data_IF_211827872960
#
_entry.id   IF_211827872960
#
_cell.length_a   1.000
_cell.length_b   1.000
_cell.length_c   1.000
_cell.angle_alpha   90.00
_cell.angle_beta   90.00
_cell.angle_gamma   90.00
#
_symmetry.space_group_name_H-M   'P 1'
#
loop_
_entity.id
_entity.type
_entity.pdbx_description
1 polymer ?
#
# COMPACT_ATOMS: atom_id res chain seq x y z
N UNK A 1 18.65 28.10 34.64
CA UNK A 1 18.05 28.36 33.50
C UNK A 1 18.83 27.09 32.62
N UNK A 2 19.68 26.52 32.71
CA UNK A 2 20.73 25.18 32.24
C UNK A 2 19.81 24.23 32.39
N UNK A 3 19.22 24.12 33.83
CA UNK A 3 18.76 22.84 34.64
C UNK A 3 17.32 22.58 33.56
N UNK A 4 16.64 23.61 33.87
CA UNK A 4 14.99 23.73 32.44
C UNK A 4 15.28 22.95 31.10
N UNK A 5 16.14 23.68 30.64
CA UNK A 5 16.83 22.95 29.44
C UNK A 5 16.85 22.15 29.22
N UNK A 6 17.77 21.38 30.02
CA UNK A 6 17.99 20.01 30.25
C UNK A 6 16.37 19.06 30.13
N UNK A 7 15.92 19.21 31.04
CA UNK A 7 14.46 18.95 31.76
C UNK A 7 13.73 18.73 30.30
N UNK A 8 13.59 19.87 30.01
CA UNK A 8 12.72 19.99 28.67
C UNK A 8 13.15 19.44 27.26
N UNK A 9 14.38 19.14 27.14
CA UNK A 9 15.13 18.39 26.25
C UNK A 9 14.96 16.99 26.40
N UNK A 10 14.98 16.38 27.54
CA UNK A 10 14.61 15.03 27.87
C UNK A 10 13.29 14.69 28.06
N UNK A 11 12.44 15.58 28.20
CA UNK A 11 11.23 15.73 28.23
C UNK A 11 10.56 15.06 26.59
N UNK A 12 10.99 16.17 25.81
CA UNK A 12 11.00 15.77 24.44
C UNK A 12 11.48 14.76 23.78
N UNK A 13 12.54 14.21 24.17
CA UNK A 13 13.37 13.14 23.71
C UNK A 13 12.26 11.34 23.68
N UNK A 14 11.90 12.05 25.07
CA UNK A 14 10.81 10.51 26.14
C UNK A 14 9.98 10.70 25.16
N UNK A 15 9.05 11.75 24.93
CA UNK A 15 7.79 11.85 24.09
C UNK A 15 8.21 11.05 22.59
N UNK A 16 9.31 11.83 22.25
CA UNK A 16 9.30 11.05 20.77
C UNK A 16 9.89 9.86 20.59
N UNK A 17 10.80 9.68 21.49
CA UNK A 17 11.17 7.49 21.65
C UNK A 17 9.41 7.10 22.08
N UNK A 18 8.52 7.67 22.44
CA UNK A 18 7.08 6.66 23.04
C UNK A 18 6.74 6.98 21.71
N UNK A 19 6.62 8.26 21.07
CA UNK A 19 5.79 7.51 19.81
C UNK A 19 6.66 6.53 18.58
N UNK A 20 7.40 6.62 18.50
CA UNK A 20 8.25 6.14 17.46
C UNK A 20 8.13 4.23 18.04
N UNK A 21 7.52 4.42 19.45
CA UNK A 21 7.69 2.62 19.81
C UNK A 21 6.20 2.96 19.69
N UNK A 22 5.21 3.39 19.46
CA UNK A 22 4.21 2.87 19.20
C UNK A 22 3.95 2.86 17.49
N UNK A 23 4.34 3.15 16.76
CA UNK A 23 4.35 3.19 15.55
C UNK A 23 5.12 1.73 15.15
N UNK A 24 5.94 1.39 15.85
CA UNK A 24 7.00 0.01 15.91
C UNK A 24 6.28 -0.82 15.98
N UNK A 25 5.22 -0.61 17.28
CA UNK A 25 4.45 -2.05 17.89
C UNK A 25 3.46 -2.32 16.70
N UNK A 26 2.68 -0.75 16.08
CA UNK A 26 1.72 -1.43 14.80
C UNK A 26 2.06 -1.40 13.55
N UNK A 27 3.07 -1.01 13.03
CA UNK A 27 3.23 -1.27 11.70
C UNK A 27 4.65 -2.17 11.30
N UNK A 28 4.83 -2.44 10.18
CA UNK A 28 6.14 -2.53 9.72
C UNK A 28 6.56 -1.88 9.02
N UNK A 29 8.19 -1.86 9.91
CA UNK A 29 9.09 -0.68 9.56
C UNK A 29 10.71 -1.24 9.35
N UNK A 30 10.98 -0.29 7.73
CA UNK A 30 12.48 -0.70 7.61
C UNK A 30 12.92 0.38 7.34
N UNK A 31 14.03 0.65 7.30
CA UNK A 31 15.46 1.81 6.89
C UNK A 31 16.33 1.07 5.66
N UNK A 32 16.45 2.12 5.22
CA UNK A 32 17.38 1.93 4.11
C UNK A 32 18.52 2.89 3.95
N UNK A 33 19.61 2.65 3.39
CA UNK A 33 20.45 3.83 2.64
C UNK A 33 19.79 4.18 1.64
N UNK A 34 20.83 5.39 0.67
CA UNK A 34 20.09 5.95 -0.25
C UNK A 34 20.35 4.84 -1.66
N UNK A 35 21.34 4.25 -0.78
CA UNK A 35 21.45 2.76 -2.89
C UNK A 35 20.13 1.62 -2.49
N UNK A 36 19.40 1.98 -1.60
CA UNK A 36 18.25 0.74 -1.33
C UNK A 36 18.77 -0.32 -0.58
N UNK A 37 19.59 -0.28 0.48
CA UNK A 37 20.38 -1.24 1.31
C UNK A 37 19.89 -1.20 2.71
N UNK A 38 19.38 -2.04 2.87
CA UNK A 38 18.33 -2.45 4.39
C UNK A 38 19.62 -2.10 5.05
N UNK A 39 19.55 -0.88 6.26
CA UNK A 39 20.14 -0.56 7.25
C UNK A 39 19.40 -1.38 8.75
N UNK A 40 17.74 -1.46 8.90
CA UNK A 40 17.16 -1.81 9.90
C UNK A 40 15.92 -1.98 9.45
N UNK A 41 15.62 -3.26 10.04
CA UNK A 41 13.97 -4.03 10.29
C UNK A 41 13.21 -3.83 11.25
N UNK A 42 12.56 -3.39 11.85
CA UNK A 42 11.65 -4.02 13.22
C UNK A 42 10.77 -5.31 13.13
N UNK A 43 10.54 -6.03 14.00
CA UNK A 43 10.10 -7.29 14.30
C UNK A 43 8.51 -7.66 13.52
N UNK A 44 8.17 -6.09 13.36
CA UNK A 44 6.69 -6.51 12.35
C UNK A 44 7.03 -6.45 10.51
N UNK A 45 8.07 -5.93 10.85
CA UNK A 45 8.49 -6.23 9.21
C UNK A 45 8.74 -7.72 8.70
N UNK A 46 10.13 -7.99 9.63
CA UNK A 46 10.66 -9.06 9.32
C UNK A 46 9.39 -10.32 9.28
N UNK A 47 8.28 -10.51 10.58
CA UNK A 47 7.31 -11.21 10.44
C UNK A 47 6.60 -11.32 9.50
N UNK A 48 5.96 -10.35 8.69
CA UNK A 48 4.90 -10.18 8.16
C UNK A 48 5.61 -10.57 6.49
N UNK A 49 6.80 -10.16 6.33
CA UNK A 49 7.91 -10.79 5.29
C UNK A 49 8.48 -11.88 5.17
N UNK A 50 8.55 -12.52 6.23
CA UNK A 50 8.92 -13.93 6.71
C UNK A 50 10.13 -13.96 6.38
N UNK A 51 11.56 -13.42 6.80
CA UNK A 51 12.74 -13.03 7.00
C UNK A 51 13.22 -12.90 8.64
N UNK A 52 14.53 -13.57 8.70
CA UNK A 52 15.35 -13.36 10.04
C UNK A 52 15.81 -12.01 9.72
N UNK A 53 16.25 -11.67 10.71
CA UNK A 53 17.30 -10.10 10.63
C UNK A 53 18.53 -10.09 10.03
N UNK A 54 18.91 -11.50 9.60
CA UNK A 54 20.07 -11.59 8.94
C UNK A 54 20.03 -11.65 7.85
N UNK A 55 18.72 -12.11 7.42
CA UNK A 55 18.40 -12.62 6.26
C UNK A 55 17.79 -11.30 5.31
N UNK A 56 17.69 -10.49 6.15
CA UNK A 56 17.10 -8.66 5.72
C UNK A 56 18.20 -7.84 5.68
N UNK A 57 18.82 -7.64 6.80
CA UNK A 57 19.81 -6.49 7.04
C UNK A 57 21.11 -6.64 5.70
N UNK A 58 21.15 -5.67 5.26
CA UNK A 58 22.40 -5.58 4.04
C UNK A 58 22.01 -5.79 2.69
N UNK A 59 20.84 -6.61 2.71
CA UNK A 59 20.17 -6.55 1.31
C UNK A 59 19.51 -5.46 0.40
N UNK A 60 19.50 -5.71 -0.37
CA UNK A 60 18.66 -4.73 -1.52
C UNK A 60 17.52 -4.50 -1.37
N UNK A 61 16.53 -3.72 -1.37
CA UNK A 61 15.18 -3.47 -1.52
C UNK A 61 14.81 -4.05 -2.58
N UNK A 62 15.08 -4.31 -3.89
CA UNK A 62 14.61 -5.51 -4.75
C UNK A 62 14.62 -6.57 -4.11
N UNK A 63 14.81 -6.74 -3.01
CA UNK A 63 14.99 -8.57 -2.77
C UNK A 63 13.28 -8.73 -2.69
N UNK A 64 12.86 -7.76 -2.14
CA UNK A 64 11.62 -7.87 -1.42
C UNK A 64 10.16 -7.27 -2.70
N UNK A 65 10.96 -7.07 -3.54
CA UNK A 65 10.25 -6.96 -5.08
C UNK A 65 9.82 -8.02 -5.92
N UNK A 66 8.83 -8.20 -6.65
CA UNK A 66 8.94 -8.80 -7.83
C UNK A 66 10.04 -8.54 -8.88
N UNK A 67 10.56 -9.44 -9.63
CA UNK A 67 11.43 -9.51 -10.22
C UNK A 67 11.12 -8.73 -11.54
N UNK A 68 10.32 -8.44 -11.79
CA UNK A 68 9.42 -7.33 -13.11
C UNK A 68 10.40 -6.08 -12.44
N UNK A 69 8.97 -5.61 -11.28
CA UNK A 69 9.30 -4.50 -11.28
C UNK A 69 11.00 -4.21 -10.48
N UNK A 70 11.38 -4.91 -9.68
CA UNK A 70 13.15 -4.63 -9.50
C UNK A 70 13.80 -4.37 -10.76
N UNK A 71 13.38 -4.58 -11.53
CA UNK A 71 14.07 -4.52 -12.97
C UNK A 71 13.45 -3.33 -13.73
N UNK A 72 12.46 -2.84 -13.30
CA UNK A 72 11.79 -1.74 -14.34
C UNK A 72 12.04 -0.56 -14.00
N UNK A 73 12.59 0.47 -15.27
CA UNK A 73 12.28 2.31 -15.55
C UNK A 73 11.75 2.75 -14.21
N UNK A 74 10.43 2.21 -13.82
CA UNK A 74 10.22 2.56 -12.07
C UNK A 74 10.47 2.30 -11.05
N UNK A 75 11.34 1.19 -10.89
CA UNK A 75 12.02 0.94 -9.58
C UNK A 75 13.46 2.21 -9.24
N UNK A 76 13.58 2.62 -10.29
CA UNK A 76 14.68 3.56 -10.54
C UNK A 76 14.05 4.62 -10.54
N UNK A 77 12.89 5.05 -10.88
CA UNK A 77 12.67 6.49 -11.10
C UNK A 77 12.07 6.22 -9.17
N UNK A 78 11.59 5.69 -8.52
CA UNK A 78 11.25 5.04 -7.20
C UNK A 78 12.53 6.18 -6.00
N UNK A 79 13.17 5.26 -6.50
CA UNK A 79 14.49 5.80 -5.73
C UNK A 79 15.47 6.76 -6.31
N UNK A 80 15.36 7.38 -7.44
CA UNK A 80 15.78 8.36 -8.14
C UNK A 80 14.94 9.46 -7.37
N UNK A 81 13.17 9.31 -7.28
CA UNK A 81 12.69 11.06 -6.11
C UNK A 81 12.81 10.31 -5.15
N UNK A 82 12.97 9.23 -4.36
CA UNK A 82 13.57 9.13 -2.75
C UNK A 82 14.43 9.72 -2.41
N UNK A 83 15.45 9.81 -3.31
CA UNK A 83 16.84 10.60 -3.23
C UNK A 83 16.93 12.17 -3.12
N UNK A 84 16.05 12.42 -3.83
CA UNK A 84 15.22 13.69 -4.18
C UNK A 84 14.62 14.16 -2.99
N UNK A 85 14.73 13.62 -1.99
CA UNK A 85 13.75 14.18 -0.96
C UNK A 85 12.18 13.86 -1.05
N UNK A 86 11.60 13.57 -2.07
CA UNK A 86 10.15 13.34 -2.44
C UNK A 86 9.78 11.92 -1.40
N UNK A 87 8.96 11.87 -1.17
CA UNK A 87 8.12 10.83 -0.43
C UNK A 87 6.99 10.31 -1.32
N UNK A 88 7.02 8.71 -1.47
CA UNK A 88 6.33 7.66 -2.14
C UNK A 88 5.40 7.09 -1.13
N UNK A 89 4.03 6.66 -1.53
CA UNK A 89 3.24 6.11 -1.01
C UNK A 89 2.13 5.20 -2.00
N UNK A 90 1.43 4.24 -1.59
CA UNK A 90 0.75 3.47 -2.47
C UNK A 90 0.61 2.35 -1.81
N UNK A 91 -0.21 1.49 -2.42
CA UNK A 91 -0.38 0.13 -2.89
C UNK A 91 0.69 -0.56 -3.12
N UNK A 92 1.62 -1.21 -3.16
CA UNK A 92 2.70 -2.48 -3.66
C UNK A 92 2.34 -3.73 -3.67
N UNK A 93 2.77 -4.41 -4.57
CA UNK A 93 2.97 -5.91 -4.71
C UNK A 93 4.77 -5.85 -4.49
N UNK A 94 4.53 -6.76 -3.07
CA UNK A 94 5.84 -7.90 -2.93
C UNK A 94 6.21 -9.00 -2.68
N UNK A 95 7.29 -9.33 -2.78
CA UNK A 95 7.36 -10.67 -2.38
C UNK A 95 8.01 -11.04 -0.98
N UNK A 96 7.21 -12.15 -0.76
CA UNK A 96 7.77 -12.42 1.16
C UNK A 96 9.21 -13.43 1.12
N UNK A 97 9.34 -14.06 2.05
CA UNK A 97 10.77 -14.91 2.29
C UNK A 97 10.55 -16.28 1.60
N UNK A 98 9.48 -16.63 1.32
CA UNK A 98 8.87 -17.80 0.55
C UNK A 98 8.31 -17.83 -0.95
N UNK A 99 8.68 -16.48 -1.28
CA UNK A 99 8.45 -16.40 -2.80
C UNK A 99 6.88 -16.31 -2.92
N UNK A 100 6.33 -15.46 -2.20
CA UNK A 100 4.45 -15.53 -1.90
C UNK A 100 4.23 -13.87 -2.42
N UNK A 101 3.43 -13.81 -3.15
CA UNK A 101 2.87 -12.52 -3.43
C UNK A 101 2.11 -11.59 -1.73
N UNK A 102 2.50 -10.79 -1.44
CA UNK A 102 2.08 -9.85 -0.48
C UNK A 102 1.69 -8.43 -0.84
N UNK A 103 0.88 -7.79 -0.65
CA UNK A 103 0.10 -6.55 -1.01
C UNK A 103 0.68 -5.99 0.24
N UNK A 104 1.55 -4.64 0.83
CA UNK A 104 1.78 -3.86 1.51
C UNK A 104 1.16 -2.01 1.02
N UNK A 105 -0.08 -1.82 2.06
CA UNK A 105 -0.03 -0.36 1.84
C UNK A 105 0.93 0.37 2.59
N UNK A 106 1.89 1.02 1.59
CA UNK A 106 3.40 1.88 2.45
C UNK A 106 3.41 3.02 2.04
N UNK A 107 4.62 3.69 2.75
CA UNK A 107 5.11 4.68 2.62
C UNK A 107 6.66 4.91 2.69
N UNK A 108 7.06 5.14 1.87
CA UNK A 108 8.78 5.56 1.81
C UNK A 108 8.74 7.41 2.04
N UNK A 109 9.86 7.56 3.20
CA UNK A 109 9.76 8.75 3.66
C UNK A 109 11.36 8.93 3.85
N UNK A 110 11.68 10.00 3.18
CA UNK A 110 13.39 10.33 2.89
C UNK A 110 13.54 11.04 4.52
N UNK A 111 14.60 10.76 4.91
CA UNK A 111 15.07 11.53 6.10
C UNK A 111 15.83 12.54 5.38
N UNK A 112 16.20 13.39 6.07
CA UNK A 112 16.99 15.03 5.87
C UNK A 112 17.77 14.51 7.57
N UNK A 113 19.12 15.11 7.45
CA UNK A 113 20.25 15.82 8.31
C UNK A 113 19.98 17.23 8.64
N UNK A 114 20.50 18.01 8.99
CA UNK A 114 20.33 18.87 9.93
C UNK A 114 20.66 19.98 8.78
N UNK A 115 21.01 19.84 7.43
CA UNK A 115 21.86 20.59 6.55
C UNK A 115 20.74 20.48 5.18
N UNK A 116 19.82 19.70 5.55
CA UNK A 116 18.56 19.19 4.13
C UNK A 116 19.18 18.03 3.65
N UNK A 117 19.65 17.68 3.73
CA UNK A 117 20.50 16.47 2.86
C UNK A 117 19.71 15.10 3.26
N UNK A 118 19.33 14.59 2.13
CA UNK A 118 18.43 13.33 2.63
C UNK A 118 19.87 12.59 2.93
N UNK A 119 19.54 11.22 3.85
CA UNK A 119 20.45 10.81 4.48
C UNK A 119 20.42 9.32 4.75
N UNK A 120 18.68 8.83 4.72
CA UNK A 120 18.34 7.81 4.94
C UNK A 120 16.84 7.85 4.52
N UNK A 121 16.25 6.34 3.86
CA UNK A 121 14.94 6.43 3.70
C UNK A 121 14.35 5.33 4.52
N UNK A 122 12.80 5.82 5.74
CA UNK A 122 12.03 4.85 6.59
C UNK A 122 10.83 4.40 5.57
N UNK A 123 10.16 3.34 5.68
CA UNK A 123 9.60 2.83 4.90
C UNK A 123 8.44 2.06 6.54
N UNK A 124 7.36 2.98 6.80
CA UNK A 124 6.14 2.17 6.83
C UNK A 124 5.43 1.70 5.98
N UNK A 125 4.68 0.20 6.67
CA UNK A 125 4.01 -0.63 5.78
C UNK A 125 2.87 -1.43 6.67
N UNK A 126 1.66 -1.69 5.89
CA UNK A 126 0.79 -2.52 6.82
C UNK A 126 0.44 -3.61 5.70
N UNK A 127 0.09 -4.74 6.27
CA UNK A 127 0.09 -6.32 5.22
C UNK A 127 -1.92 -5.97 5.14
N UNK A 128 -2.04 -5.41 3.84
CA UNK A 128 -3.56 -5.81 3.01
C UNK A 128 -3.78 -6.75 1.89
N UNK A 129 -2.85 -7.86 1.99
CA UNK A 129 -2.99 -8.99 1.29
C UNK A 129 -4.36 -9.87 1.54
N UNK A 130 -4.90 -9.90 2.75
CA UNK A 130 -6.36 -10.22 2.80
C UNK A 130 -7.37 -9.89 2.28
N UNK A 131 -7.43 -8.42 2.36
CA UNK A 131 -8.27 -7.67 2.03
C UNK A 131 -8.46 -7.12 0.14
N UNK A 132 -7.15 -7.14 -0.09
CA UNK A 132 -6.80 -7.14 -1.69
C UNK A 132 -7.79 -8.18 -1.93
N UNK A 133 -7.30 -9.65 -1.70
CA UNK A 133 -7.95 -10.63 -1.85
C UNK A 133 -9.58 -10.61 -1.59
N UNK A 134 -9.99 -10.43 -1.08
CA UNK A 134 -11.77 -10.21 -0.29
C UNK A 134 -11.86 -9.56 -1.60
N UNK A 135 -11.45 -8.32 -1.77
CA UNK A 135 -12.11 -7.69 -3.12
C UNK A 135 -11.74 -8.24 -4.09
N UNK A 136 -10.83 -9.02 -4.48
CA UNK A 136 -10.89 -9.65 -6.24
C UNK A 136 -11.98 -10.52 -6.50
N UNK A 137 -12.12 -11.42 -5.00
CA UNK A 137 -13.27 -12.53 -4.67
C UNK A 137 -14.48 -12.11 -5.08
N UNK A 138 -14.74 -10.83 -4.58
CA UNK A 138 -15.81 -10.37 -4.69
C UNK A 138 -16.61 -9.84 -6.25
N UNK A 139 -15.11 -8.98 -6.80
CA UNK A 139 -15.37 -8.79 -8.17
C UNK A 139 -15.19 -9.66 -8.92
N UNK A 140 -14.68 -10.65 -8.51
CA UNK A 140 -15.12 -12.18 -9.82
C UNK A 140 -16.71 -12.55 -9.64
N UNK A 141 -17.33 -12.79 -8.26
CA UNK A 141 -18.29 -13.32 -8.02
C UNK A 141 -19.13 -12.34 -8.86
N UNK A 142 -19.23 -10.70 -8.69
CA UNK A 142 -19.89 -9.91 -9.58
C UNK A 142 -19.95 -10.07 -10.62
N UNK A 143 -18.73 -10.24 -11.35
CA UNK A 143 -18.53 -10.46 -12.68
C UNK A 143 -19.27 -11.29 -13.09
N UNK A 144 -18.93 -12.65 -12.71
CA UNK A 144 -19.51 -13.92 -13.02
C UNK A 144 -21.07 -13.75 -12.96
N UNK A 145 -21.62 -12.97 -12.24
CA UNK A 145 -23.24 -13.07 -11.77
C UNK A 145 -23.59 -11.88 -13.57
N UNK A 146 -22.68 -11.01 -13.47
CA UNK A 146 -22.79 -10.20 -15.07
C UNK A 146 -22.75 -10.84 -16.21
N UNK A 147 -21.85 -11.80 -16.31
CA UNK A 147 -21.66 -12.63 -17.46
C UNK A 147 -22.90 -13.99 -17.63
N UNK A 148 -23.44 -14.19 -16.55
CA UNK A 148 -24.41 -15.64 -16.32
C UNK A 148 -25.67 -14.90 -16.57
N UNK A 149 -26.18 -13.54 -15.87
CA UNK A 149 -27.60 -13.14 -15.96
C UNK A 149 -27.78 -12.01 -16.07
N UNK A 150 -29.34 -11.79 -16.93
CA UNK A 150 -29.67 -10.65 -16.86
C UNK A 150 -29.72 -9.68 -16.02
N UNK A 151 -29.49 -8.35 -15.82
CA UNK A 151 -29.25 -7.47 -14.30
C UNK A 151 -29.49 -6.21 -14.50
N UNK A 152 -30.81 -5.59 -14.10
CA UNK A 152 -31.18 -4.61 -13.93
C UNK A 152 -31.33 -3.95 -12.48
N UNK A 153 -30.78 -2.61 -12.42
CA UNK A 153 -30.80 -2.17 -11.09
C UNK A 153 -31.38 -0.94 -11.44
N UNK A 154 -31.81 -0.37 -10.08
CA UNK A 154 -33.33 0.65 -9.99
C UNK A 154 -32.47 2.07 -8.94
N UNK A 155 -32.94 2.64 -9.20
CA UNK A 155 -33.19 3.91 -7.86
C UNK A 155 -34.08 3.44 -6.94
N UNK A 156 -34.28 4.25 -5.65
CA UNK A 156 -35.43 3.92 -4.67
C UNK A 156 -36.38 3.88 -5.23
N UNK A 157 -36.74 5.15 -6.02
CA UNK A 157 -37.88 5.74 -6.68
C UNK A 157 -38.13 4.69 -7.59
N UNK A 158 -37.60 3.41 -8.13
CA UNK A 158 -38.05 2.67 -9.34
C UNK A 158 -37.89 3.02 -10.52
N UNK A 159 -37.13 4.20 -10.94
CA UNK A 159 -36.30 4.82 -11.89
C UNK A 159 -35.46 4.02 -12.50
N UNK A 160 -34.76 3.20 -13.80
CA UNK A 160 -33.95 2.24 -13.74
C UNK A 160 -32.33 3.32 -13.95
N UNK A 161 -31.74 2.47 -13.12
CA UNK A 161 -29.79 3.08 -13.54
C UNK A 161 -28.99 2.67 -14.07
N UNK A 162 -29.49 1.14 -14.48
CA UNK A 162 -28.49 0.51 -15.55
C UNK A 162 -29.19 -0.68 -15.37
N UNK A 163 -28.48 -1.35 -16.51
CA UNK A 163 -28.93 -2.97 -16.71
C UNK A 163 -28.04 -3.49 -18.01
N UNK A 164 -27.40 -4.54 -17.29
CA UNK A 164 -26.44 -5.28 -18.24
C UNK A 164 -26.63 -6.03 -19.63
N UNK A 165 -25.68 -6.09 -20.25
CA UNK A 165 -26.02 -6.60 -21.84
C UNK A 165 -26.69 -7.83 -22.19
N UNK A 166 -26.43 -8.78 -20.89
CA UNK A 166 -27.35 -9.93 -20.84
C UNK A 166 -29.10 -9.47 -21.02
N UNK A 167 -29.91 -8.61 -20.02
CA UNK A 167 -30.42 -7.77 -19.92
C UNK A 167 -31.40 -7.09 -20.99
N UNK A 168 -30.33 -6.58 -21.65
CA UNK A 168 -30.21 -5.81 -22.72
C UNK A 168 -30.94 -6.22 -24.09
N UNK A 169 -30.27 -7.56 -24.22
CA UNK A 169 -30.31 -8.45 -25.58
C UNK A 169 -31.74 -9.08 -25.26
N UNK A 170 -31.55 -9.75 -23.95
CA UNK A 170 -32.78 -10.87 -23.84
C UNK A 170 -34.40 -9.66 -24.16
N UNK A 171 -34.29 -8.36 -23.68
CA UNK A 171 -35.30 -7.61 -23.45
C UNK A 171 -35.55 -6.91 -24.74
N UNK A 172 -34.40 -7.12 -25.71
CA UNK A 172 -34.37 -6.01 -26.86
C UNK A 172 -34.26 -4.48 -26.57
N UNK A 173 -33.73 -4.33 -25.43
CA UNK A 173 -33.73 -2.58 -25.15
C UNK A 173 -32.25 -2.16 -25.61
N UNK A 174 -31.80 -0.93 -25.70
CA UNK A 174 -30.90 -0.18 -25.81
C UNK A 174 -30.66 0.55 -23.88
N UNK A 175 -29.33 0.40 -23.60
CA UNK A 175 -29.47 1.14 -22.02
C UNK A 175 -30.00 2.63 -22.54
N UNK A 176 -30.37 3.28 -23.40
CA UNK A 176 -30.64 4.42 -23.72
C UNK A 176 -31.93 4.42 -23.46
N UNK A 177 -32.32 3.88 -23.98
CA UNK A 177 -34.26 3.37 -24.01
C UNK A 177 -34.66 3.51 -22.76
N UNK A 178 -33.75 2.84 -21.54
CA UNK A 178 -34.56 2.65 -20.72
C UNK A 178 -34.03 3.22 -19.28
N UNK A 179 -32.62 3.58 -19.36
CA UNK A 179 -31.90 4.97 -18.22
C UNK A 179 -33.07 5.55 -17.92
N UNK A 180 -33.16 6.01 -16.47
CA UNK A 180 -34.17 6.58 -16.19
C UNK A 180 -35.72 7.04 -16.23
N UNK A 181 -36.32 5.62 -17.09
CA UNK A 181 -37.55 5.31 -16.89
C UNK A 181 -37.80 4.38 -15.93
N UNK A 182 -39.19 4.41 -15.43
CA UNK A 182 -39.90 3.75 -14.47
C UNK A 182 -40.39 2.46 -14.83
N UNK A 183 -40.17 1.32 -14.20
CA UNK A 183 -40.03 0.22 -14.29
C UNK A 183 -41.54 -0.46 -14.67
N UNK A 184 -42.11 0.33 -14.20
CA UNK A 184 -43.64 0.22 -14.66
C UNK A 184 -43.92 -0.03 -16.21
#
# INVERSE_FOLDING_TARGET
>A
RHKSVIDDLQRTLTEQAGLLDAINRSMAVIEFDLDGMVLRANDNFLKTMGYSAEQAIGQAHRRFCTAEFGRSAQYTDLWSRLKNGQFQSGTFERVDGKGQPIWLEASYNPIKDASGRVVKVVKYAMDVTAKMQQESEANAKLQAIDRAMAVIEFNLDGSILTANQNFLTRMGYTLAELKGKHHR
#
